data_IF_906142359300
#
_entry.id   IF_906142359300
#
_cell.length_a   1.000
_cell.length_b   1.000
_cell.length_c   1.000
_cell.angle_alpha   90.00
_cell.angle_beta   90.00
_cell.angle_gamma   90.00
#
_symmetry.space_group_name_H-M   'P 1'
#
loop_
_entity.id
_entity.type
_entity.pdbx_description
1 polymer ?
#
# COMPACT_ATOMS: atom_id res chain seq x y z
N UNK A 1 -32.74 74.22 -11.90
CA UNK A 1 -31.49 75.30 -11.77
C UNK A 1 -32.16 76.00 -10.76
N UNK A 2 -31.97 77.06 -9.89
CA UNK A 2 -32.38 77.90 -9.05
C UNK A 2 -33.48 78.04 -8.31
N UNK A 3 -33.67 78.52 -7.00
CA UNK A 3 -34.46 78.92 -6.19
C UNK A 3 -33.81 80.17 -6.13
N UNK A 4 -35.10 80.77 -5.51
CA UNK A 4 -34.54 82.21 -4.66
C UNK A 4 -35.90 82.43 -3.20
N UNK A 5 -35.19 83.06 -2.44
CA UNK A 5 -35.73 82.70 -1.12
C UNK A 5 -36.86 84.10 -0.62
N UNK A 6 -37.03 84.00 0.81
CA UNK A 6 -37.35 85.23 1.42
C UNK A 6 -38.85 85.80 1.70
N UNK A 7 -39.57 85.91 2.93
CA UNK A 7 -39.21 86.17 4.01
C UNK A 7 -40.61 87.01 4.60
N UNK A 8 -41.23 86.55 5.64
CA UNK A 8 -41.43 87.56 6.63
C UNK A 8 -42.22 86.82 7.77
N UNK A 9 -42.16 87.29 8.75
CA UNK A 9 -43.26 86.97 10.28
C UNK A 9 -44.04 87.60 10.64
N UNK A 10 -44.79 88.04 12.13
CA UNK A 10 -44.27 87.98 13.30
C UNK A 10 -45.34 87.06 14.32
N UNK A 11 -44.47 86.29 15.35
CA UNK A 11 -44.37 86.49 16.51
C UNK A 11 -45.64 86.53 17.59
N UNK A 12 -45.47 86.14 18.44
CA UNK A 12 -46.27 85.85 19.94
C UNK A 12 -47.52 84.87 20.21
N UNK A 13 -47.28 84.11 21.38
CA UNK A 13 -46.72 84.07 22.67
C UNK A 13 -46.81 82.36 22.85
N UNK A 14 -45.75 81.97 23.75
CA UNK A 14 -45.64 81.08 24.84
C UNK A 14 -45.94 81.68 25.89
N UNK A 15 -46.07 80.72 27.18
CA UNK A 15 -45.92 79.76 27.41
C UNK A 15 -46.58 78.63 27.83
N UNK A 16 -47.39 77.81 28.60
CA UNK A 16 -46.74 77.03 29.56
C UNK A 16 -47.15 75.23 29.89
N UNK A 17 -46.34 74.16 30.05
CA UNK A 17 -46.84 73.36 30.73
C UNK A 17 -47.50 72.19 30.31
N UNK A 18 -46.96 71.62 29.50
CA UNK A 18 -47.17 70.29 28.97
C UNK A 18 -46.28 69.08 29.71
N UNK A 19 -46.82 68.79 30.99
CA UNK A 19 -46.14 67.08 31.70
C UNK A 19 -46.46 66.50 30.69
N UNK A 20 -45.67 65.75 30.31
CA UNK A 20 -46.23 64.37 29.38
C UNK A 20 -46.56 63.09 30.73
N UNK A 21 -47.88 62.63 30.27
CA UNK A 21 -48.18 61.25 30.47
C UNK A 21 -47.94 60.23 30.07
N UNK A 22 -46.71 59.54 30.56
CA UNK A 22 -46.32 58.58 30.09
C UNK A 22 -47.26 57.74 30.47
N UNK A 23 -47.78 57.59 29.60
CA UNK A 23 -48.93 56.01 29.01
C UNK A 23 -47.44 54.95 28.76
N UNK A 24 -47.00 54.49 29.64
CA UNK A 24 -46.58 53.06 29.75
C UNK A 24 -47.86 51.94 29.26
N UNK A 25 -47.86 51.48 28.60
CA UNK A 25 -48.85 50.56 28.33
C UNK A 25 -48.55 49.53 27.98
N UNK A 26 -48.53 48.80 29.07
CA UNK A 26 -48.19 47.27 29.14
C UNK A 26 -49.02 46.48 28.39
N UNK A 27 -48.33 46.41 27.27
CA UNK A 27 -48.66 45.07 26.62
C UNK A 27 -47.72 44.04 26.96
N UNK A 28 -48.36 43.43 27.87
CA UNK A 28 -47.88 41.86 28.16
C UNK A 28 -47.95 40.62 26.23
N UNK A 29 -47.04 40.83 26.22
CA UNK A 29 -46.56 40.26 24.98
C UNK A 29 -46.86 38.65 25.74
N UNK A 30 -48.00 38.22 25.83
CA UNK A 30 -48.51 36.23 26.06
C UNK A 30 -47.63 35.88 25.16
N UNK A 31 -46.01 35.30 25.69
CA UNK A 31 -45.47 33.99 25.06
C UNK A 31 -46.32 33.00 24.80
N UNK A 32 -47.62 33.10 24.01
CA UNK A 32 -48.65 31.58 23.59
C UNK A 32 -47.38 30.46 23.55
N UNK A 33 -47.95 29.79 25.28
CA UNK A 33 -46.91 27.90 25.38
C UNK A 33 -47.17 27.48 23.92
N UNK A 34 -46.61 27.39 23.06
CA UNK A 34 -46.76 26.21 22.14
C UNK A 34 -47.26 24.87 22.44
N UNK A 35 -48.54 24.33 21.77
CA UNK A 35 -49.19 23.48 22.18
C UNK A 35 -48.01 22.04 22.48
N UNK A 36 -48.52 21.07 23.16
CA UNK A 36 -48.08 20.11 23.41
C UNK A 36 -47.48 19.21 22.26
N UNK A 37 -48.37 19.30 21.56
CA UNK A 37 -48.73 18.66 20.10
C UNK A 37 -47.45 18.96 19.04
N UNK A 38 -47.02 20.39 18.92
CA UNK A 38 -46.29 21.17 18.49
C UNK A 38 -45.11 21.27 19.12
N UNK A 39 -44.52 20.88 20.53
CA UNK A 39 -43.64 20.10 20.98
C UNK A 39 -43.08 18.91 20.90
N UNK A 40 -43.75 18.12 20.71
CA UNK A 40 -43.34 16.95 20.39
C UNK A 40 -43.33 16.98 18.91
N UNK A 41 -43.75 17.30 17.64
CA UNK A 41 -43.31 17.94 16.51
C UNK A 41 -41.74 17.91 16.67
N UNK A 42 -41.60 19.19 17.08
CA UNK A 42 -40.26 19.61 17.28
C UNK A 42 -38.93 19.38 17.91
N UNK A 43 -39.38 18.92 18.84
CA UNK A 43 -38.36 17.86 19.55
C UNK A 43 -37.94 17.01 18.77
N UNK A 44 -39.30 15.80 17.98
CA UNK A 44 -38.98 14.77 16.95
C UNK A 44 -37.86 15.11 15.81
N UNK A 45 -38.45 16.50 15.42
CA UNK A 45 -37.59 17.19 14.02
C UNK A 45 -36.38 17.03 14.64
N UNK A 46 -35.94 18.05 15.72
CA UNK A 46 -34.76 17.85 16.59
C UNK A 46 -33.39 16.89 16.48
N UNK A 47 -34.52 15.89 17.19
CA UNK A 47 -33.53 14.55 16.99
C UNK A 47 -33.20 13.92 16.04
N UNK A 48 -34.29 13.63 15.20
CA UNK A 48 -33.66 13.11 13.84
C UNK A 48 -32.91 13.89 12.68
N UNK A 49 -32.70 15.58 13.00
CA UNK A 49 -31.97 16.19 12.77
C UNK A 49 -30.61 16.11 13.18
N UNK A 50 -30.28 15.57 14.02
CA UNK A 50 -29.26 15.25 14.96
C UNK A 50 -28.66 14.34 14.87
N UNK A 51 -29.52 13.24 14.63
CA UNK A 51 -28.96 11.98 14.43
C UNK A 51 -28.95 11.70 13.00
N UNK A 52 -28.99 12.10 12.06
CA UNK A 52 -28.98 12.55 10.42
C UNK A 52 -27.28 13.24 10.41
N UNK A 53 -27.27 14.16 11.38
CA UNK A 53 -25.99 14.87 11.07
C UNK A 53 -24.56 14.15 12.22
N UNK A 54 -25.25 13.54 12.97
CA UNK A 54 -24.12 12.38 14.11
C UNK A 54 -23.60 11.63 13.03
N UNK A 55 -24.83 10.77 12.23
CA UNK A 55 -24.49 9.43 11.44
C UNK A 55 -23.56 9.97 10.20
N UNK A 56 -24.15 11.35 9.50
CA UNK A 56 -23.25 11.58 8.82
C UNK A 56 -21.36 11.99 9.07
N UNK A 57 -21.37 12.91 10.30
CA UNK A 57 -20.04 13.03 11.04
C UNK A 57 -19.30 11.51 11.15
N UNK A 58 -19.94 10.77 11.73
CA UNK A 58 -20.08 9.22 11.95
C UNK A 58 -19.57 8.25 10.51
N UNK A 59 -19.87 8.28 9.48
CA UNK A 59 -19.61 8.40 8.16
C UNK A 59 -18.28 8.85 7.17
N UNK A 60 -18.25 9.77 8.19
CA UNK A 60 -16.59 10.96 7.34
C UNK A 60 -15.96 10.70 7.96
N UNK A 61 -15.72 10.45 9.60
CA UNK A 61 -14.51 9.74 10.36
C UNK A 61 -14.69 8.84 10.37
N UNK A 62 -15.37 7.66 10.24
CA UNK A 62 -15.39 6.31 9.35
C UNK A 62 -14.15 6.26 8.33
N UNK A 63 -15.10 6.67 7.13
CA UNK A 63 -13.83 6.61 5.85
C UNK A 63 -12.93 7.81 6.15
N UNK A 64 -12.50 8.71 6.43
CA UNK A 64 -11.64 9.52 7.14
C UNK A 64 -10.54 8.30 7.78
N UNK A 65 -10.72 7.50 8.98
CA UNK A 65 -10.52 6.50 9.24
C UNK A 65 -9.83 5.26 8.70
N UNK A 66 -11.09 4.83 7.96
CA UNK A 66 -10.06 3.91 6.63
C UNK A 66 -9.34 4.47 5.45
N UNK A 67 -9.34 6.19 5.72
CA UNK A 67 -8.71 6.52 4.94
C UNK A 67 -7.11 6.65 5.74
N UNK A 68 -7.07 6.22 6.61
CA UNK A 68 -5.52 5.99 7.25
C UNK A 68 -5.30 4.62 6.92
N UNK A 69 -4.18 4.57 5.61
CA UNK A 69 -3.13 3.75 5.31
C UNK A 69 -3.88 2.42 5.05
N UNK A 70 -5.15 2.22 4.65
CA UNK A 70 -4.62 1.08 3.24
C UNK A 70 -3.82 1.14 2.59
N UNK A 71 -2.43 0.52 3.09
CA UNK A 71 -1.73 0.03 1.89
C UNK A 71 -2.48 -1.23 1.66
N UNK A 72 -3.53 -0.76 1.01
CA UNK A 72 -3.99 -1.29 -0.12
C UNK A 72 -2.78 -2.36 -0.46
N UNK A 73 -2.41 -3.80 -0.23
CA UNK A 73 -1.90 -4.60 -0.61
C UNK A 73 -1.74 -4.34 -2.26
N UNK A 74 -1.37 -3.40 -3.21
CA UNK A 74 -1.62 -3.63 -4.39
C UNK A 74 -0.20 -4.57 -4.87
N UNK A 75 -0.85 -6.13 -5.32
CA UNK A 75 -0.13 -6.82 -5.76
C UNK A 75 1.29 -6.33 -6.74
N UNK A 76 2.43 -6.91 -6.30
CA UNK A 76 3.61 -6.52 -7.50
C UNK A 76 3.01 -7.20 -8.77
N UNK A 77 3.49 -6.56 -9.98
CA UNK A 77 3.01 -6.95 -11.44
C UNK A 77 3.21 -8.69 -10.95
N UNK A 78 4.29 -9.10 -12.82
CA UNK A 78 4.49 -10.12 -12.19
C UNK A 78 6.13 -10.15 -11.93
N UNK A 79 6.13 -11.26 -10.80
CA UNK A 79 7.10 -11.59 -10.03
C UNK A 79 8.22 -12.63 -11.02
N UNK A 80 9.38 -12.33 -10.99
CA UNK A 80 10.06 -13.28 -11.63
C UNK A 80 11.58 -13.53 -11.01
N UNK A 81 12.25 -14.77 -11.16
CA UNK A 81 13.53 -15.18 -10.49
C UNK A 81 14.21 -15.65 -11.63
N UNK A 82 15.50 -14.74 -11.70
CA UNK A 82 16.42 -15.45 -12.97
C UNK A 82 17.96 -15.63 -12.02
N UNK A 83 19.04 -16.68 -12.18
CA UNK A 83 19.93 -16.76 -11.53
C UNK A 83 21.15 -15.78 -12.74
N UNK A 84 21.66 -14.99 -11.68
CA UNK A 84 22.65 -14.09 -11.71
C UNK A 84 24.14 -14.82 -11.84
N UNK A 85 24.14 -15.94 -10.82
CA UNK A 85 25.35 -16.78 -11.06
C UNK A 85 25.47 -18.13 -10.22
N UNK A 86 26.74 -18.85 -10.13
CA UNK A 86 26.33 -20.09 -9.71
C UNK A 86 28.21 -20.20 -9.21
N UNK A 87 28.50 -20.60 -7.69
CA UNK A 87 30.13 -20.83 -7.20
C UNK A 87 29.59 -22.58 -6.92
N UNK A 88 31.03 -23.31 -7.04
CA UNK A 88 31.05 -24.36 -6.25
C UNK A 88 29.92 -25.71 -6.54
N UNK A 89 29.02 -25.56 -7.67
CA UNK A 89 28.08 -26.37 -8.05
C UNK A 89 28.83 -27.04 -9.78
N UNK A 90 29.24 -26.31 -10.60
CA UNK A 90 29.73 -26.37 -12.10
C UNK A 90 30.85 -26.43 -12.06
N UNK A 91 31.39 -26.75 -11.18
CA UNK A 91 33.56 -26.64 -10.94
C UNK A 91 33.55 -28.07 -10.94
N UNK A 92 33.99 -29.47 -12.04
CA UNK A 92 34.08 -30.60 -11.34
C UNK A 92 35.63 -30.59 -11.42
N UNK A 93 36.23 -29.89 -11.45
CA UNK A 93 38.20 -29.74 -11.03
C UNK A 93 38.36 -28.84 -9.60
N UNK A 94 37.29 -28.58 -9.16
CA UNK A 94 37.71 -27.79 -7.90
C UNK A 94 37.22 -28.83 -6.57
N UNK A 95 38.09 -30.10 -6.53
CA UNK A 95 38.90 -30.48 -5.64
C UNK A 95 39.03 -29.40 -3.92
N UNK A 96 38.34 -29.70 -2.80
CA UNK A 96 37.38 -30.89 -2.48
C UNK A 96 35.83 -29.88 -2.62
N UNK A 97 34.82 -30.84 -2.95
CA UNK A 97 33.96 -30.37 -2.66
C UNK A 97 33.17 -29.02 -1.96
N UNK A 98 33.27 -27.50 -2.98
CA UNK A 98 32.49 -26.27 -1.86
C UNK A 98 31.37 -26.53 -1.84
N UNK A 99 30.73 -25.87 -0.80
CA UNK A 99 29.29 -25.56 -0.74
C UNK A 99 29.07 -24.68 -1.55
N UNK A 100 27.50 -25.24 -2.34
CA UNK A 100 27.02 -24.84 -3.61
C UNK A 100 26.77 -23.06 -3.19
N UNK A 101 26.43 -22.22 -4.12
CA UNK A 101 26.31 -20.27 -3.26
C UNK A 101 25.14 -20.46 -4.95
N UNK A 102 24.31 -19.82 -4.85
CA UNK A 102 23.28 -19.50 -5.59
C UNK A 102 23.16 -17.57 -5.73
N UNK A 103 23.03 -17.08 -6.64
CA UNK A 103 23.06 -15.63 -7.20
C UNK A 103 21.93 -15.61 -7.89
N UNK A 104 20.59 -15.24 -7.27
CA UNK A 104 19.37 -15.01 -7.29
C UNK A 104 19.15 -13.36 -7.85
N UNK A 105 18.67 -12.87 -9.26
CA UNK A 105 17.82 -11.73 -9.03
C UNK A 105 16.37 -12.26 -9.31
N UNK A 106 15.53 -11.32 -7.79
CA UNK A 106 14.07 -10.79 -8.12
C UNK A 106 13.50 -10.21 -9.15
N UNK A 107 13.29 -10.24 -10.18
CA UNK A 107 12.63 -9.08 -11.02
C UNK A 107 11.19 -8.99 -11.06
N UNK A 108 10.61 -7.57 -11.10
CA UNK A 108 9.34 -7.29 -10.94
C UNK A 108 8.66 -6.51 -11.75
N UNK A 109 7.93 -7.09 -12.62
CA UNK A 109 7.65 -6.41 -13.94
C UNK A 109 6.01 -5.93 -13.79
N UNK A 110 6.02 -5.02 -14.46
CA UNK A 110 4.28 -4.14 -14.78
C UNK A 110 4.14 -3.88 -13.25
N UNK A 111 5.03 -3.00 -12.65
CA UNK A 111 4.69 -2.55 -11.41
C UNK A 111 3.83 -1.17 -11.91
N UNK A 112 2.47 -1.03 -11.54
CA UNK A 112 1.99 0.37 -11.51
C UNK A 112 2.83 1.57 -11.01
N UNK A 113 2.62 2.59 -11.68
CA UNK A 113 3.67 3.81 -10.89
C UNK A 113 3.53 4.33 -9.79
N UNK A 114 2.03 4.14 -9.23
CA UNK A 114 1.77 4.28 -7.82
C UNK A 114 2.26 2.89 -6.60
N UNK A 115 2.97 2.09 -7.24
CA UNK A 115 2.78 0.88 -6.84
C UNK A 115 4.38 1.34 -5.65
N UNK A 116 3.97 1.11 -4.08
CA UNK A 116 5.52 1.15 -3.26
C UNK A 116 4.87 0.33 -2.07
N UNK A 117 5.72 -0.70 -2.38
CA UNK A 117 5.70 -1.73 -1.20
C UNK A 117 7.12 -2.72 -1.06
N UNK A 118 6.84 -2.68 0.52
CA UNK A 118 8.22 -3.23 1.05
C UNK A 118 8.27 -4.40 1.54
N UNK A 119 9.09 -5.30 1.48
CA UNK A 119 8.95 -6.78 1.71
C UNK A 119 10.35 -7.97 2.35
N UNK A 120 10.16 -8.71 2.36
CA UNK A 120 11.48 -9.27 3.02
C UNK A 120 11.82 -8.36 4.35
N UNK A 121 13.11 -8.79 4.79
CA UNK A 121 13.56 -9.04 6.22
C UNK A 121 12.99 -9.88 7.40
N UNK A 122 13.60 -10.24 8.64
CA UNK A 122 12.79 -10.73 9.39
C UNK A 122 12.79 -11.87 9.78
N UNK A 123 12.20 -13.02 8.94
CA UNK A 123 12.42 -14.73 9.06
C UNK A 123 12.15 -14.74 7.56
N UNK A 124 12.21 -13.79 6.68
CA UNK A 124 12.46 -14.50 5.21
C UNK A 124 13.40 -15.09 4.54
N UNK A 125 12.84 -15.93 4.33
CA UNK A 125 13.98 -17.25 3.76
C UNK A 125 13.38 -18.25 2.39
N UNK A 126 14.35 -18.15 1.72
CA UNK A 126 13.82 -18.60 0.41
C UNK A 126 15.12 -20.43 0.55
N UNK A 127 14.31 -21.36 -0.06
CA UNK A 127 15.31 -22.78 -0.36
C UNK A 127 15.54 -22.92 -1.72
N UNK A 128 16.59 -23.53 -2.28
CA UNK A 128 16.79 -23.85 -3.69
C UNK A 128 16.77 -25.22 -3.21
N UNK A 129 16.24 -26.28 -3.89
CA UNK A 129 16.02 -27.58 -4.45
C UNK A 129 16.03 -27.93 -5.83
N UNK A 130 16.99 -29.26 -5.78
CA UNK A 130 17.06 -29.95 -6.37
C UNK A 130 16.28 -31.16 -6.69
N UNK A 131 15.10 -31.48 -7.34
CA UNK A 131 14.49 -33.04 -7.19
C UNK A 131 14.07 -33.07 -5.66
N UNK A 132 13.75 -31.97 -5.39
CA UNK A 132 13.27 -32.36 -3.60
C UNK A 132 14.58 -32.36 -2.50
N UNK A 133 15.73 -32.01 -3.07
CA UNK A 133 17.21 -32.13 -2.42
C UNK A 133 16.82 -30.59 -2.08
N UNK A 134 17.25 -30.28 -0.88
CA UNK A 134 17.42 -29.08 -0.78
C UNK A 134 19.16 -28.99 -0.98
N UNK A 135 19.92 -27.85 -1.45
CA UNK A 135 20.83 -26.57 -1.78
C UNK A 135 21.26 -26.03 -1.51
N UNK A 136 20.25 -25.26 -1.05
CA UNK A 136 21.15 -24.02 -0.46
C UNK A 136 19.45 -23.05 -0.07
N UNK A 137 19.97 -22.37 1.07
CA UNK A 137 19.36 -21.18 1.77
C UNK A 137 19.83 -19.85 1.52
N UNK A 138 18.52 -19.15 1.25
CA UNK A 138 19.13 -17.33 1.27
C UNK A 138 17.89 -16.95 2.63
N UNK A 139 18.80 -16.06 3.14
CA UNK A 139 17.81 -15.08 4.13
C UNK A 139 17.67 -13.80 2.52
N UNK A 140 15.98 -13.34 2.52
CA UNK A 140 15.86 -12.63 2.06
C UNK A 140 15.75 -11.01 2.57
N UNK A 141 16.86 -9.92 2.53
CA UNK A 141 17.02 -8.73 3.34
C UNK A 141 15.45 -7.94 3.16
N UNK A 142 15.48 -6.78 3.98
CA UNK A 142 14.23 -5.92 3.36
C UNK A 142 15.08 -5.36 2.20
N UNK A 143 13.86 -5.22 1.46
CA UNK A 143 13.87 -4.33 0.38
C UNK A 143 12.67 -3.50 0.04
N UNK A 144 12.53 -2.56 -0.63
CA UNK A 144 11.52 -1.65 -1.17
C UNK A 144 11.51 -1.80 -3.10
N UNK A 145 10.00 -1.83 -3.37
CA UNK A 145 10.01 -2.48 -4.95
C UNK A 145 8.93 -0.41 -4.59
N UNK A 146 9.90 0.05 -6.04
CA UNK A 146 8.92 1.55 -6.63
C UNK A 146 8.56 1.15 -7.64
N UNK A 147 6.74 1.51 -8.22
CA UNK A 147 6.82 1.67 -9.77
C UNK A 147 7.29 2.84 -10.21
N UNK A 148 8.03 2.81 -11.64
CA UNK A 148 8.55 4.04 -12.19
C UNK A 148 7.18 4.05 -13.14
N UNK A 149 7.31 5.23 -13.74
CA UNK A 149 5.87 5.54 -14.69
C UNK A 149 6.14 5.36 -15.85
N UNK A 150 7.54 4.59 -16.37
CA UNK A 150 7.90 4.16 -17.51
C UNK A 150 7.46 2.85 -17.73
N UNK A 151 7.49 2.25 -19.22
CA UNK A 151 6.38 1.42 -19.75
C UNK A 151 7.59 0.16 -19.33
N UNK A 152 7.08 -0.97 -18.31
CA UNK A 152 7.77 -2.16 -17.98
C UNK A 152 9.01 -1.79 -16.82
N UNK A 153 8.71 -0.83 -16.08
CA UNK A 153 9.44 -0.68 -14.78
C UNK A 153 10.10 -1.90 -14.19
N UNK A 154 11.29 -2.23 -14.30
CA UNK A 154 11.86 -3.63 -13.74
C UNK A 154 12.54 -3.24 -12.44
N UNK A 155 11.94 -3.60 -11.32
CA UNK A 155 12.81 -3.57 -9.99
C UNK A 155 13.79 -4.78 -9.59
N UNK A 156 15.17 -4.55 -9.34
CA UNK A 156 15.92 -5.76 -9.32
C UNK A 156 15.70 -5.94 -7.91
N UNK A 157 16.10 -7.15 -7.12
CA UNK A 157 16.69 -7.11 -5.93
C UNK A 157 17.41 -8.73 -6.60
N UNK A 158 18.95 -8.86 -6.12
CA UNK A 158 19.50 -9.73 -5.64
C UNK A 158 19.79 -10.19 -3.95
N UNK A 159 19.86 -11.24 -4.48
CA UNK A 159 20.16 -12.74 -3.05
C UNK A 159 20.59 -13.55 -3.68
N UNK A 160 21.60 -13.73 -2.56
CA UNK A 160 22.80 -14.22 -2.22
C UNK A 160 21.99 -16.04 -1.60
N UNK A 161 22.04 -17.05 -1.96
CA UNK A 161 21.71 -18.47 -1.21
C UNK A 161 22.62 -19.03 -0.79
N UNK A 162 23.25 -19.69 0.36
CA UNK A 162 24.53 -20.73 0.27
C UNK A 162 23.89 -21.52 0.96
N UNK A 163 24.91 -22.85 1.68
CA UNK A 163 24.93 -24.13 1.94
C UNK A 163 25.52 -23.28 3.33
N UNK A 164 25.03 -23.33 4.80
CA UNK A 164 25.62 -22.83 6.10
C UNK A 164 26.26 -23.99 6.06
N UNK A 165 26.06 -25.49 5.82
CA UNK A 165 26.71 -26.69 6.30
C UNK A 165 26.77 -27.64 5.45
N UNK A 166 25.49 -27.79 4.44
CA UNK A 166 25.50 -29.12 3.58
C UNK A 166 26.65 -28.81 2.38
N UNK A 167 28.09 -29.75 2.58
CA UNK A 167 28.63 -30.16 1.13
C UNK A 167 27.52 -31.06 0.36
N UNK A 168 27.63 -30.17 -0.86
CA UNK A 168 27.16 -30.73 -1.97
C UNK A 168 27.77 -32.40 -1.91
N UNK A 169 27.14 -33.34 -2.29
CA UNK A 169 27.50 -34.92 -2.25
C UNK A 169 28.06 -35.04 -3.80
N UNK A 170 28.85 -35.72 -4.21
CA UNK A 170 29.49 -35.73 -5.32
C UNK A 170 28.78 -36.55 -6.19
N UNK A 171 27.90 -37.24 -5.42
CA UNK A 171 26.58 -38.17 -6.41
C UNK A 171 25.45 -36.95 -7.07
N UNK A 172 25.20 -35.79 -5.94
CA UNK A 172 24.18 -34.99 -6.30
C UNK A 172 24.82 -34.17 -7.49
N UNK A 173 26.68 -33.45 -7.34
CA UNK A 173 26.93 -33.17 -8.51
C UNK A 173 27.02 -33.83 -9.51
N UNK A 174 27.03 -35.06 -9.56
CA UNK A 174 27.69 -36.07 -11.39
C UNK A 174 25.89 -36.32 -11.51
N UNK A 175 25.07 -35.91 -10.46
CA UNK A 175 24.04 -36.24 -11.05
C UNK A 175 23.38 -34.89 -12.06
N UNK A 176 23.76 -33.63 -11.28
CA UNK A 176 23.48 -32.57 -12.39
C UNK A 176 24.18 -31.90 -13.25
N UNK A 177 25.50 -32.95 -13.19
CA UNK A 177 26.57 -32.40 -14.34
C UNK A 177 26.18 -33.39 -15.56
N UNK A 178 25.53 -34.19 -14.99
CA UNK A 178 25.01 -35.52 -16.58
C UNK A 178 23.77 -35.14 -17.04
N UNK A 179 22.96 -34.20 -16.41
CA UNK A 179 21.46 -33.94 -16.61
C UNK A 179 21.89 -32.44 -17.51
N UNK A 180 22.98 -31.69 -17.12
CA UNK A 180 23.20 -30.54 -18.42
C UNK A 180 24.11 -30.80 -19.30
N UNK A 181 24.80 -32.61 -19.22
CA UNK A 181 25.46 -32.60 -20.74
C UNK A 181 24.38 -33.91 -21.56
N UNK A 182 23.65 -33.97 -20.97
CA UNK A 182 22.68 -35.18 -21.77
C UNK A 182 21.29 -34.58 -22.15
N UNK A 183 20.55 -33.88 -21.21
CA UNK A 183 19.53 -32.60 -21.57
C UNK A 183 19.84 -31.21 -22.10
N UNK A 184 20.77 -30.94 -21.72
CA UNK A 184 21.33 -29.43 -22.30
C UNK A 184 20.74 -28.01 -20.93
N UNK A 185 20.22 -28.71 -20.15
CA UNK A 185 19.18 -28.21 -19.12
C UNK A 185 19.00 -28.53 -17.99
N UNK A 186 18.95 -28.31 -16.44
CA UNK A 186 18.44 -28.98 -15.23
C UNK A 186 17.54 -27.38 -14.51
N UNK A 187 16.62 -27.97 -14.06
CA UNK A 187 15.43 -27.10 -13.36
C UNK A 187 15.77 -27.17 -11.62
N UNK A 188 15.80 -26.18 -11.15
CA UNK A 188 15.41 -25.78 -9.78
C UNK A 188 14.35 -25.65 -9.48
N UNK A 189 13.99 -25.79 -8.03
CA UNK A 189 12.71 -25.15 -7.42
C UNK A 189 13.00 -24.16 -6.33
N UNK A 190 12.81 -22.92 -6.39
CA UNK A 190 12.80 -22.15 -5.40
C UNK A 190 11.33 -21.78 -4.90
N UNK A 191 11.55 -21.73 -3.88
CA UNK A 191 10.33 -22.39 -2.74
C UNK A 191 10.76 -20.87 -0.81
N UNK A 192 9.92 -20.47 -0.34
CA UNK A 192 10.00 -20.07 0.94
C UNK A 192 8.89 -18.69 0.95
N UNK A 193 8.85 -18.43 2.08
CA UNK A 193 8.17 -17.26 2.68
C UNK A 193 8.69 -15.86 2.84
N UNK A 194 7.90 -15.13 2.34
CA UNK A 194 8.78 -13.43 2.11
C UNK A 194 7.88 -12.74 2.89
N UNK A 195 8.03 -12.05 3.83
CA UNK A 195 7.32 -11.02 4.58
C UNK A 195 6.67 -10.26 3.46
N UNK A 196 5.85 -9.60 3.28
CA UNK A 196 4.98 -8.35 2.66
C UNK A 196 4.92 -9.53 0.83
N UNK A 197 5.21 -10.17 0.67
CA UNK A 197 4.87 -11.41 -0.57
C UNK A 197 3.95 -12.09 -0.36
N UNK A 198 4.12 -12.94 0.88
CA UNK A 198 3.60 -14.38 1.14
C UNK A 198 4.43 -15.35 0.73
N UNK A 199 3.90 -16.45 0.25
CA UNK A 199 4.78 -17.91 0.37
C UNK A 199 5.50 -18.06 -1.16
N UNK A 200 6.32 -17.82 -1.80
CA UNK A 200 6.90 -18.08 -2.91
C UNK A 200 7.21 -19.02 -3.65
N UNK A 201 6.67 -19.63 -4.83
CA UNK A 201 6.91 -20.66 -5.60
C UNK A 201 7.90 -20.36 -6.94
N UNK A 202 8.60 -20.40 -7.41
CA UNK A 202 9.63 -19.98 -8.63
C UNK A 202 10.28 -21.54 -8.75
N UNK A 203 10.89 -21.28 -10.21
CA UNK A 203 11.87 -22.37 -10.95
C UNK A 203 12.60 -21.77 -11.86
N UNK A 204 13.86 -22.06 -11.67
CA UNK A 204 14.93 -21.30 -12.63
C UNK A 204 15.95 -22.20 -12.96
N UNK A 205 16.28 -22.04 -14.44
CA UNK A 205 17.61 -23.31 -15.25
C UNK A 205 18.41 -22.58 -14.88
N UNK A 206 19.52 -23.87 -15.54
CA UNK A 206 20.95 -23.91 -15.69
C UNK A 206 21.27 -24.28 -16.73
N UNK A 207 21.58 -23.73 -18.31
CA UNK A 207 21.80 -23.96 -19.52
C UNK A 207 23.21 -24.52 -19.81
N UNK A 208 23.80 -25.61 -20.62
CA UNK A 208 25.31 -25.73 -21.33
C UNK A 208 25.18 -24.39 -22.01
N UNK A 209 24.89 -23.89 -22.39
CA UNK A 209 24.88 -23.05 -23.61
C UNK A 209 24.77 -21.26 -23.14
N UNK A 210 25.96 -20.68 -22.71
CA UNK A 210 25.56 -19.52 -22.06
C UNK A 210 25.07 -18.30 -23.08
N UNK A 211 24.18 -18.44 -24.21
CA UNK A 211 24.08 -17.25 -25.16
C UNK A 211 22.71 -16.42 -24.22
N UNK A 212 23.16 -14.83 -24.10
CA UNK A 212 22.78 -14.20 -23.78
C UNK A 212 21.36 -13.58 -23.28
N UNK A 213 20.53 -14.78 -22.87
CA UNK A 213 19.37 -14.91 -22.08
C UNK A 213 19.11 -15.47 -21.00
N UNK A 214 19.19 -15.32 -19.87
CA UNK A 214 19.42 -16.02 -18.48
C UNK A 214 17.60 -16.47 -18.92
N UNK A 215 17.13 -17.53 -18.40
CA UNK A 215 15.77 -17.55 -18.69
C UNK A 215 15.44 -16.87 -17.67
N UNK A 216 14.21 -16.32 -17.76
CA UNK A 216 13.13 -15.76 -16.43
C UNK A 216 12.06 -16.04 -16.09
N UNK A 217 11.48 -16.89 -15.18
CA UNK A 217 10.77 -17.71 -14.72
C UNK A 217 10.12 -17.06 -14.23
N UNK A 218 8.65 -17.33 -14.37
CA UNK A 218 7.51 -16.48 -13.62
C UNK A 218 7.39 -17.27 -12.07
N UNK A 219 7.30 -16.48 -10.64
CA UNK A 219 7.15 -16.93 -9.60
C UNK A 219 5.41 -16.99 -9.31
N UNK A 220 4.43 -18.19 -8.35
CA UNK A 220 3.73 -17.85 -8.19
C UNK A 220 3.90 -17.34 -7.04
N UNK A 221 2.75 -16.35 -6.38
CA UNK A 221 2.71 -15.88 -5.25
C UNK A 221 1.29 -16.58 -4.01
N UNK A 222 1.54 -17.41 -3.42
CA UNK A 222 -0.04 -17.81 -2.49
C UNK A 222 0.47 -16.91 -0.94
N UNK A 223 -0.72 -16.42 -0.57
CA UNK A 223 -1.20 -15.68 0.40
C UNK A 223 -2.14 -16.42 1.33
#
# INVERSE_FOLDING_TARGET
MSTPACKDGPILDHPNGRRAKSKRGHTDDFIEPFSPEERVAICTCAFGITFVICLCLLIVLCVGAAGGTANVSQRPGDLFVRLVGTRGLLDPRGSPPTSPAFRLALDFDRTPPTYRSCSGGGNSWLRISYHDMILAWAQVPHFCVYGNRGVGSVGTLEVEAKADASVLREEVRNLLWSEIQVVGKVEFDVDGEVAGLGYLRCKFFIMEDKAADVPKSLCILRQ
#
